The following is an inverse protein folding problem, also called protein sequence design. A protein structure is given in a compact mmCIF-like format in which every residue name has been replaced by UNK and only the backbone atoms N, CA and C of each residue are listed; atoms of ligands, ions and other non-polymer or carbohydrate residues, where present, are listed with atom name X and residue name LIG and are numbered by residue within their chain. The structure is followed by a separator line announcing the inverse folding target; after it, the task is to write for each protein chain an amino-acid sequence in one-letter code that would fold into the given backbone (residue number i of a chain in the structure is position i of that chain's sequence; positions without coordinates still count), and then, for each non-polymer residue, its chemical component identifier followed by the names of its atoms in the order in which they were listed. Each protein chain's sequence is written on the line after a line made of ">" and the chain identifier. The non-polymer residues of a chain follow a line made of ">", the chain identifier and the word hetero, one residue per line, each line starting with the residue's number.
data_IF_596462330015
#
_entry.id   IF_596462330015
#
_cell.length_a   1.000
_cell.length_b   1.000
_cell.length_c   1.000
_cell.angle_alpha   90.00
_cell.angle_beta   90.00
_cell.angle_gamma   90.00
#
_symmetry.space_group_name_H-M   'P 1'
#
loop_
_entity.id
_entity.type
_entity.pdbx_description
1 polymer ?
#
# COMPACT_ATOMS: atom_id res chain seq x y z
N UNK A 1 14.76 -10.87 -7.99
CA UNK A 1 13.60 -10.28 -7.27
C UNK A 1 13.37 -11.15 -6.10
N UNK A 2 13.02 -10.99 -4.76
CA UNK A 2 12.47 -12.10 -3.77
C UNK A 2 11.04 -11.21 -3.31
N UNK A 3 10.09 -11.87 -3.43
CA UNK A 3 8.74 -11.69 -2.56
C UNK A 3 8.07 -12.68 -2.14
N UNK A 4 7.01 -12.23 -1.64
CA UNK A 4 6.37 -13.27 0.03
C UNK A 4 5.67 -14.70 -0.54
N UNK A 5 4.47 -14.29 -1.38
CA UNK A 5 3.40 -15.06 -2.00
C UNK A 5 2.92 -14.70 -3.28
N UNK A 6 2.89 -15.45 -4.21
CA UNK A 6 1.74 -15.10 -5.72
C UNK A 6 0.72 -14.14 -5.30
N UNK A 7 -0.09 -14.75 -4.57
CA UNK A 7 -1.06 -14.64 -4.42
C UNK A 7 -1.59 -12.72 -4.07
N UNK A 8 -0.46 -12.56 -2.94
CA UNK A 8 -0.89 -11.21 -2.38
C UNK A 8 -0.71 -9.74 -3.28
N UNK A 9 -0.19 -8.64 -2.85
CA UNK A 9 0.50 -7.59 -3.36
C UNK A 9 1.77 -7.55 -3.80
N UNK A 10 2.94 -8.01 -2.87
CA UNK A 10 4.33 -8.24 -2.96
C UNK A 10 3.95 -9.07 -4.55
N UNK A 11 3.67 -10.04 -4.47
CA UNK A 11 4.25 -11.64 -6.03
C UNK A 11 2.95 -10.11 -7.07
N UNK A 12 2.09 -9.77 -7.06
CA UNK A 12 1.76 -9.17 -7.97
C UNK A 12 2.18 -7.70 -8.45
N UNK A 13 3.17 -7.27 -7.19
CA UNK A 13 4.07 -6.20 -7.62
C UNK A 13 5.05 -6.74 -8.42
N UNK A 14 6.00 -7.74 -8.33
CA UNK A 14 7.11 -8.55 -9.04
C UNK A 14 6.56 -9.06 -9.88
N UNK A 15 5.22 -9.41 -10.16
CA UNK A 15 5.21 -9.17 -11.72
C UNK A 15 4.85 -8.20 -12.58
N UNK A 16 4.37 -7.15 -12.32
CA UNK A 16 4.48 -6.22 -13.16
C UNK A 16 5.52 -5.39 -13.61
N UNK A 17 6.50 -5.48 -12.28
CA UNK A 17 7.98 -5.52 -12.42
C UNK A 17 8.56 -5.65 -13.56
N UNK A 18 8.59 -7.26 -13.09
CA UNK A 18 8.95 -8.58 -14.60
C UNK A 18 8.61 -7.89 -16.06
N UNK A 19 7.17 -7.77 -16.09
CA UNK A 19 6.67 -7.62 -17.42
C UNK A 19 7.56 -5.90 -17.93
N UNK A 20 7.92 -5.19 -17.26
CA UNK A 20 8.64 -3.96 -17.75
C UNK A 20 10.39 -4.27 -17.74
N UNK A 21 10.64 -5.35 -16.71
CA UNK A 21 12.04 -5.81 -16.79
C UNK A 21 12.08 -6.96 -17.33
N UNK A 22 12.09 -7.63 -18.60
CA UNK A 22 12.52 -9.29 -19.04
C UNK A 22 13.49 -9.40 -18.18
N UNK A 23 14.98 -9.01 -18.31
CA UNK A 23 16.02 -9.75 -17.53
C UNK A 23 15.72 -9.95 -16.03
N UNK A 24 14.49 -9.71 -15.41
CA UNK A 24 14.31 -9.92 -14.00
C UNK A 24 13.85 -10.99 -13.40
N UNK A 25 15.01 -11.77 -13.21
CA UNK A 25 14.40 -13.01 -12.23
C UNK A 25 13.33 -12.87 -11.01
N UNK A 26 12.06 -13.47 -10.62
CA UNK A 26 11.24 -13.03 -9.45
C UNK A 26 11.03 -14.71 -8.90
N UNK A 27 11.62 -14.46 -7.96
CA UNK A 27 11.07 -15.81 -7.15
C UNK A 27 10.11 -15.45 -5.36
N UNK A 28 9.28 -16.33 -5.43
CA UNK A 28 8.93 -16.41 -4.07
C UNK A 28 9.87 -16.94 -3.21
N UNK A 29 9.60 -16.62 -2.02
CA UNK A 29 9.91 -16.81 -0.55
C UNK A 29 10.43 -18.46 -0.55
N UNK A 30 9.46 -19.04 -0.76
CA UNK A 30 9.31 -20.56 -0.13
C UNK A 30 10.16 -21.33 -2.05
N UNK A 31 9.48 -20.80 -3.46
CA UNK A 31 10.88 -21.16 -4.03
C UNK A 31 11.52 -21.04 -3.50
N UNK A 32 12.68 -19.60 -3.27
CA UNK A 32 13.85 -19.66 -2.99
C UNK A 32 14.92 -20.60 -2.11
N UNK A 33 13.87 -20.84 -0.93
CA UNK A 33 14.13 -21.71 0.35
C UNK A 33 13.83 -23.10 -0.50
N UNK A 34 13.65 -23.63 -1.39
CA UNK A 34 14.07 -24.62 -1.92
C UNK A 34 15.41 -24.90 -2.88
N UNK A 35 15.53 -23.39 -3.51
CA UNK A 35 16.57 -23.11 -4.31
C UNK A 35 17.64 -23.48 -3.57
N UNK A 36 17.90 -22.29 -2.15
CA UNK A 36 18.99 -22.71 -0.82
C UNK A 36 19.03 -24.65 -0.46
N UNK A 37 18.54 -24.96 -0.63
CA UNK A 37 18.47 -26.16 -0.29
C UNK A 37 19.15 -27.25 -0.96
N UNK A 38 19.12 -26.73 -2.87
CA UNK A 38 19.14 -27.50 -3.48
C UNK A 38 20.81 -26.97 -4.25
N UNK A 39 21.52 -25.83 -4.57
CA UNK A 39 22.30 -25.38 -4.71
C UNK A 39 23.02 -23.94 -3.74
N UNK A 40 22.97 -24.19 -2.30
CA UNK A 40 23.16 -23.10 -1.50
C UNK A 40 23.36 -21.89 -1.82
N UNK A 41 23.27 -21.07 -0.54
CA UNK A 41 23.20 -19.55 -0.53
C UNK A 41 24.22 -18.88 -1.36
N UNK A 42 25.27 -19.87 -1.68
CA UNK A 42 26.74 -19.03 -1.85
C UNK A 42 26.80 -18.65 -3.24
N UNK A 43 26.07 -20.34 -3.86
CA UNK A 43 26.13 -20.40 -5.43
C UNK A 43 24.88 -19.15 -5.75
N UNK A 44 23.78 -18.95 -5.38
CA UNK A 44 22.67 -18.22 -5.34
C UNK A 44 23.13 -16.32 -5.74
N UNK A 45 24.29 -16.45 -4.86
CA UNK A 45 24.52 -15.12 -4.40
C UNK A 45 25.72 -14.72 -5.58
N UNK A 46 26.48 -15.55 -6.34
CA UNK A 46 27.49 -15.01 -7.18
C UNK A 46 26.65 -15.58 -8.29
N UNK A 47 25.48 -16.06 -8.82
CA UNK A 47 24.68 -16.28 -9.70
C UNK A 47 24.07 -14.71 -10.53
N UNK A 48 23.59 -14.05 -9.13
CA UNK A 48 23.28 -12.52 -9.54
C UNK A 48 23.88 -11.70 -9.25
N UNK A 49 23.89 -10.86 -10.09
CA UNK A 49 25.20 -9.45 -9.74
C UNK A 49 24.00 -8.38 -8.91
N UNK A 50 22.64 -8.69 -8.68
CA UNK A 50 22.28 -7.43 -7.81
C UNK A 50 20.70 -8.40 -7.30
N UNK A 51 20.87 -8.65 -6.19
CA UNK A 51 19.46 -9.06 -5.42
C UNK A 51 18.72 -8.39 -4.67
N UNK A 52 17.49 -8.43 -5.08
CA UNK A 52 16.34 -7.20 -4.11
C UNK A 52 15.14 -7.67 -3.53
N UNK A 53 15.42 -7.51 -2.45
CA UNK A 53 14.14 -8.46 -1.74
C UNK A 53 12.42 -6.89 -1.81
N UNK A 54 11.42 -7.73 -2.05
CA UNK A 54 10.20 -6.56 -1.92
C UNK A 54 9.49 -5.98 -0.81
N UNK A 55 10.31 -6.31 -0.07
CA UNK A 55 10.21 -5.38 1.65
C UNK A 55 11.15 -5.88 3.17
N UNK A 56 11.35 -5.40 3.74
CA UNK A 56 12.46 -5.16 4.54
C UNK A 56 12.52 -6.37 5.51
N UNK A 57 11.29 -7.02 5.80
CA UNK A 57 11.24 -8.30 6.63
C UNK A 57 11.58 -9.77 5.56
N UNK A 58 11.02 -9.49 4.30
CA UNK A 58 11.57 -10.45 3.17
C UNK A 58 13.61 -10.09 3.25
N UNK A 59 13.69 -8.83 3.41
CA UNK A 59 15.19 -8.63 3.22
C UNK A 59 15.92 -9.22 4.52
N UNK A 60 15.23 -9.42 5.52
CA UNK A 60 15.71 -9.95 7.06
C UNK A 60 15.72 -10.97 7.14
N UNK A 61 14.40 -12.16 6.37
CA UNK A 61 14.58 -13.47 6.16
C UNK A 61 15.33 -13.91 5.51
N UNK A 62 16.01 -13.62 4.03
CA UNK A 62 17.04 -13.55 3.08
C UNK A 62 18.49 -13.77 3.78
N UNK A 63 18.87 -12.65 4.23
CA UNK A 63 20.10 -12.39 5.05
C UNK A 63 20.14 -13.62 5.84
N UNK A 64 19.12 -13.61 6.76
CA UNK A 64 19.56 -14.77 7.99
C UNK A 64 19.59 -15.84 7.18
N UNK A 65 19.30 -16.29 6.06
CA UNK A 65 19.47 -17.37 5.12
C UNK A 65 20.77 -17.62 4.28
N UNK A 66 21.58 -16.46 4.91
CA UNK A 66 22.76 -16.06 3.90
C UNK A 66 22.98 -15.90 2.68
N UNK A 67 21.62 -15.14 2.43
CA UNK A 67 21.44 -14.66 0.60
C UNK A 67 21.94 -12.87 1.09
N UNK A 68 22.87 -13.01 0.04
CA UNK A 68 23.10 -11.24 0.15
C UNK A 68 21.68 -10.29 -0.79
N UNK A 69 21.50 -9.53 0.17
CA UNK A 69 20.44 -8.33 -0.22
C UNK A 69 21.10 -7.06 -0.52
N UNK A 70 21.23 -6.87 -1.66
CA UNK A 70 21.90 -5.60 -2.49
C UNK A 70 20.73 -4.43 -2.31
N UNK A 71 19.33 -4.52 -2.49
CA UNK A 71 18.35 -3.45 -2.45
C UNK A 71 17.04 -3.69 -1.72
N UNK A 72 16.27 -3.19 -1.08
CA UNK A 72 15.52 -3.54 -0.57
C UNK A 72 13.60 -2.48 -0.63
N UNK A 73 12.73 -2.68 -1.32
CA UNK A 73 11.52 -1.91 -0.90
C UNK A 73 11.12 -1.59 0.24
N UNK A 74 10.69 -0.99 0.85
CA UNK A 74 9.93 -0.45 2.42
C UNK A 74 8.70 -0.21 1.84
N UNK A 75 7.72 -1.34 2.52
CA UNK A 75 6.48 -1.31 1.91
C UNK A 75 5.82 -0.95 3.73
N UNK A 76 5.94 -0.99 4.84
CA UNK A 76 5.50 -0.73 6.00
C UNK A 76 6.37 0.01 7.01
N UNK A 77 5.75 0.22 8.25
CA UNK A 77 6.77 0.70 9.22
C UNK A 77 7.05 -0.53 10.19
N UNK A 78 6.83 -1.47 9.73
CA UNK A 78 6.66 -3.07 10.08
C UNK A 78 8.05 -3.41 9.64
N UNK A 79 8.82 -3.09 11.00
CA UNK A 79 10.53 -4.06 10.70
C UNK A 79 10.36 -4.76 11.23
N UNK A 80 11.77 -5.90 11.20
CA UNK A 80 11.82 -7.21 11.51
C UNK A 80 11.36 -7.76 13.20
N UNK A 81 10.55 -8.78 13.13
CA UNK A 81 9.99 -8.85 14.44
C UNK A 81 9.81 -10.38 14.73
N UNK A 82 10.55 -10.96 15.84
CA UNK A 82 10.51 -12.38 15.85
C UNK A 82 9.03 -12.77 16.40
N UNK A 83 8.27 -11.79 16.97
CA UNK A 83 6.62 -12.25 17.14
C UNK A 83 5.71 -11.45 16.24
N UNK A 84 5.68 -12.00 15.26
CA UNK A 84 4.78 -11.91 14.86
C UNK A 84 3.33 -11.58 15.03
N UNK A 85 2.92 -12.19 16.19
CA UNK A 85 1.79 -12.32 16.74
C UNK A 85 1.23 -10.58 17.16
N UNK A 86 2.46 -10.06 18.10
CA UNK A 86 2.62 -8.49 18.35
C UNK A 86 2.45 -7.75 17.28
N UNK A 87 2.81 -7.97 15.85
CA UNK A 87 2.97 -6.78 14.51
C UNK A 87 1.11 -7.20 14.17
N UNK A 88 0.48 -7.97 14.57
CA UNK A 88 -1.17 -7.89 13.66
C UNK A 88 -1.85 -6.92 14.94
N UNK A 89 -1.35 -6.68 16.08
CA UNK A 89 -1.83 -5.78 17.37
C UNK A 89 -1.08 -4.40 16.98
N UNK A 90 -0.36 -3.90 16.16
CA UNK A 90 0.43 -2.48 16.37
C UNK A 90 -1.21 -1.51 15.67
N UNK A 91 -0.99 -0.52 16.31
CA UNK A 91 -1.54 0.46 15.93
C UNK A 91 -0.52 1.88 15.58
N UNK A 92 0.27 1.73 16.06
CA UNK A 92 1.32 2.84 15.87
C UNK A 92 2.93 2.56 15.24
N UNK A 93 3.32 3.45 14.57
CA UNK A 93 4.73 3.11 14.11
C UNK A 93 5.47 2.56 15.61
N UNK A 94 6.22 1.93 14.57
CA UNK A 94 7.08 0.70 15.81
C UNK A 94 8.63 0.74 15.88
N UNK A 95 9.21 1.32 16.49
CA UNK A 95 10.64 1.44 16.78
C UNK A 95 11.56 -0.21 16.44
N UNK A 96 12.28 0.03 15.15
CA UNK A 96 12.71 -1.42 15.35
C UNK A 96 13.58 -1.97 16.25
N UNK A 97 13.37 -3.58 15.90
CA UNK A 97 13.93 -4.60 16.32
C UNK A 97 15.35 -4.29 16.39
N UNK A 98 16.02 -4.50 18.16
CA UNK A 98 18.03 -4.32 17.98
C UNK A 98 18.54 -4.89 16.74
N UNK A 99 18.06 -6.41 16.62
CA UNK A 99 18.88 -7.37 16.07
C UNK A 99 18.59 -6.88 14.43
N UNK A 100 17.23 -5.84 13.83
CA UNK A 100 17.05 -5.58 12.77
C UNK A 100 17.90 -5.05 12.10
N UNK A 101 18.30 -3.77 13.36
CA UNK A 101 19.36 -2.68 13.28
C UNK A 101 20.77 -2.99 13.13
N UNK A 102 20.97 -4.00 13.48
CA UNK A 102 22.63 -4.28 14.13
C UNK A 102 22.93 -5.51 12.55
N UNK A 103 21.81 -6.40 12.27
CA UNK A 103 22.65 -7.35 11.67
C UNK A 103 21.60 -7.47 10.16
N UNK A 104 20.77 -6.38 9.94
CA UNK A 104 19.79 -6.78 8.42
C UNK A 104 20.46 -5.13 7.97
N UNK A 105 19.55 -3.96 8.41
CA UNK A 105 19.94 -2.52 8.24
C UNK A 105 21.07 -2.66 7.82
N UNK A 106 22.47 -2.66 7.96
CA UNK A 106 23.49 -2.39 7.64
C UNK A 106 23.87 -3.70 6.45
N UNK A 107 23.34 -4.15 6.03
CA UNK A 107 23.65 -4.99 5.06
C UNK A 107 22.59 -4.82 3.59
N UNK A 108 22.20 -3.76 4.00
CA UNK A 108 21.04 -3.01 2.60
C UNK A 108 22.15 -1.67 2.06
N UNK A 109 22.60 -1.93 0.90
CA UNK A 109 22.82 -0.49 0.44
C UNK A 109 21.78 0.43 0.14
N UNK A 110 20.63 0.37 -0.65
CA UNK A 110 19.88 0.94 -1.33
C UNK A 110 18.43 0.76 -1.04
N UNK A 111 17.52 1.32 -0.52
CA UNK A 111 16.16 1.51 -0.09
C UNK A 111 15.01 2.47 -0.50
N UNK A 112 14.25 1.84 -1.25
CA UNK A 112 13.13 2.41 -2.23
C UNK A 112 11.97 2.31 -0.53
N UNK A 113 11.95 3.55 -0.20
CA UNK A 113 10.56 3.73 0.70
C UNK A 113 9.16 3.91 -0.12
N UNK A 114 8.28 3.72 0.25
CA UNK A 114 6.69 3.94 0.01
C UNK A 114 6.02 4.98 0.38
N UNK A 115 6.79 5.57 1.61
CA UNK A 115 6.28 7.29 1.45
C UNK A 115 7.17 8.35 2.11
N UNK A 116 6.54 9.40 2.17
CA UNK A 116 7.90 10.11 2.43
C UNK A 116 8.38 9.86 4.01
N UNK A 117 7.27 9.77 4.73
CA UNK A 117 7.93 10.12 6.34
C UNK A 117 8.64 8.14 6.49
N UNK A 118 8.16 7.75 5.72
CA UNK A 118 9.05 6.16 6.07
C UNK A 118 10.56 6.18 5.25
N UNK A 119 10.58 7.21 4.27
CA UNK A 119 11.59 7.59 3.50
C UNK A 119 12.95 8.31 5.12
N UNK A 120 12.16 9.30 5.33
CA UNK A 120 13.09 10.01 6.23
C UNK A 120 13.28 9.34 7.61
N UNK A 121 12.96 8.35 8.21
CA UNK A 121 12.80 7.61 9.04
C UNK A 121 14.01 6.69 8.81
N UNK A 122 14.28 5.67 7.53
CA UNK A 122 14.70 5.26 7.27
C UNK A 122 16.22 5.91 6.87
N UNK A 123 16.10 7.04 6.42
CA UNK A 123 17.56 8.05 6.20
C UNK A 123 18.06 7.83 7.64
N UNK A 124 17.39 8.58 8.78
CA UNK A 124 18.02 8.33 9.89
C UNK A 124 18.57 7.10 10.40
N UNK A 125 17.72 6.14 10.56
CA UNK A 125 18.42 4.82 10.72
C UNK A 125 19.53 3.84 9.85
N UNK A 126 19.58 4.60 8.42
CA UNK A 126 20.53 3.88 8.14
C UNK A 126 21.44 5.00 6.69
N UNK A 127 21.87 5.54 7.84
CA UNK A 127 22.99 6.92 6.97
C UNK A 127 23.99 6.34 6.08
N UNK A 128 24.82 4.66 6.30
CA UNK A 128 24.74 4.13 5.08
C UNK A 128 24.35 3.73 3.88
N UNK A 129 23.38 3.64 4.05
CA UNK A 129 22.78 3.48 2.71
C UNK A 129 22.19 4.22 2.12
N UNK A 130 21.87 4.33 0.55
CA UNK A 130 20.70 5.36 -0.32
C UNK A 130 19.63 4.89 0.43
N UNK A 131 18.70 6.03 0.30
CA UNK A 131 17.33 5.71 0.75
C UNK A 131 16.59 6.98 0.14
N UNK A 132 15.80 6.70 -0.57
CA UNK A 132 14.54 7.25 -1.63
C UNK A 132 13.29 7.07 -1.19
N UNK A 133 12.67 8.26 -1.54
CA UNK A 133 11.37 7.55 -1.91
C UNK A 133 10.52 7.40 -3.21
N UNK A 134 10.03 5.99 -3.35
CA UNK A 134 9.70 5.38 -4.67
C UNK A 134 7.89 5.49 -4.69
N UNK A 135 7.27 5.83 -3.68
CA UNK A 135 6.25 5.56 -3.87
C UNK A 135 5.49 3.99 -3.99
N UNK A 136 3.94 3.84 -4.87
CA UNK A 136 3.65 2.77 -5.18
C UNK A 136 2.76 2.92 -6.63
N UNK A 137 2.35 1.58 -7.18
CA UNK A 137 1.67 2.08 -8.26
C UNK A 137 0.56 0.73 -8.44
N UNK A 138 -0.32 1.20 -9.17
CA UNK A 138 -1.52 0.78 -9.73
C UNK A 138 -2.01 0.49 -11.04
N UNK A 139 -2.29 -0.73 -11.45
CA UNK A 139 -2.72 -1.01 -12.98
C UNK A 139 -3.94 -0.37 -13.41
N UNK A 140 -3.86 0.90 -14.00
CA UNK A 140 -4.94 2.06 -14.25
C UNK A 140 -5.82 1.83 -15.59
N UNK A 141 -5.86 0.12 -16.13
CA UNK A 141 -6.26 -0.44 -17.23
C UNK A 141 -7.20 -1.02 -16.01
N UNK A 142 -6.78 -2.09 -15.19
CA UNK A 142 -7.77 -2.99 -14.55
C UNK A 142 -8.59 -1.90 -13.30
N UNK A 143 -7.83 -1.60 -12.39
CA UNK A 143 -8.37 -0.70 -12.02
C UNK A 143 -9.19 1.02 -12.35
N UNK A 144 -10.30 0.59 -13.12
CA UNK A 144 -10.84 1.80 -13.98
C UNK A 144 -11.97 2.79 -13.66
N UNK A 145 -12.96 3.68 -13.82
CA UNK A 145 -14.05 3.98 -13.26
C UNK A 145 -15.09 2.89 -14.50
N UNK A 146 -16.51 3.11 -13.96
CA UNK A 146 -17.70 2.29 -14.38
C UNK A 146 -18.13 3.07 -15.63
N UNK A 147 -17.90 2.64 -16.61
CA UNK A 147 -19.05 3.76 -17.71
C UNK A 147 -20.47 4.12 -17.26
N UNK A 148 -21.30 4.17 -16.55
CA UNK A 148 -21.97 4.05 -16.36
C UNK A 148 -22.24 5.23 -14.72
N UNK A 149 -23.12 6.32 -15.19
CA UNK A 149 -22.83 7.42 -14.12
C UNK A 149 -23.80 7.15 -13.00
N UNK A 150 -23.28 7.19 -11.86
CA UNK A 150 -23.92 7.20 -10.50
C UNK A 150 -25.35 8.60 -10.49
N UNK A 151 -26.55 7.50 -10.12
CA UNK A 151 -27.37 8.09 -9.70
C UNK A 151 -27.53 8.79 -8.97
N UNK A 152 -27.51 10.26 -8.72
CA UNK A 152 -27.61 11.11 -7.73
C UNK A 152 -28.96 11.01 -6.52
N UNK A 153 -29.74 10.80 -7.34
CA UNK A 153 -31.08 10.41 -6.54
C UNK A 153 -30.80 8.98 -4.91
N UNK A 154 -29.91 8.45 -5.51
CA UNK A 154 -29.29 7.02 -4.55
C UNK A 154 -28.74 7.40 -3.20
N UNK A 155 -28.71 7.00 -2.09
CA UNK A 155 -28.42 7.39 -0.84
C UNK A 155 -26.51 7.06 -1.39
N UNK A 156 -25.62 8.07 -0.95
CA UNK A 156 -24.24 7.77 -0.62
C UNK A 156 -23.74 6.46 -0.84
N UNK A 157 -23.23 5.74 -1.04
CA UNK A 157 -22.69 4.50 -1.20
C UNK A 157 -21.34 4.54 -0.52
N UNK A 158 -20.67 4.46 1.07
CA UNK A 158 -19.64 4.54 1.33
C UNK A 158 -19.16 3.09 1.54
N UNK A 159 -17.70 2.80 1.00
CA UNK A 159 -17.36 1.49 0.91
C UNK A 159 -15.90 1.44 2.12
N UNK A 160 -15.32 0.62 2.65
CA UNK A 160 -14.81 0.07 3.58
C UNK A 160 -14.32 -1.42 2.93
N UNK A 161 -12.79 -1.07 2.85
CA UNK A 161 -12.16 -2.45 2.45
C UNK A 161 -10.79 -3.00 3.21
N UNK A 162 -10.89 -4.12 4.25
CA UNK A 162 -9.52 -3.94 4.97
C UNK A 162 -9.73 -5.66 5.96
N UNK A 163 -8.80 -5.99 6.49
CA UNK A 163 -9.46 -7.14 7.40
C UNK A 163 -9.53 -6.42 8.80
N UNK A 164 -10.92 -6.93 9.23
CA UNK A 164 -11.39 -6.46 10.40
C UNK A 164 -10.86 -6.83 11.45
N UNK A 165 -9.93 -7.91 11.57
CA UNK A 165 -8.74 -8.26 12.61
C UNK A 165 -7.66 -7.84 12.87
N UNK A 166 -7.48 -6.91 12.14
CA UNK A 166 -5.78 -5.57 12.31
C UNK A 166 -6.46 -4.84 12.90
N UNK A 167 -5.85 -4.97 14.52
CA UNK A 167 -6.45 -3.61 15.52
C UNK A 167 -5.68 -2.10 14.34
N UNK A 168 -4.54 -2.24 13.43
CA UNK A 168 -4.06 -1.09 12.89
C UNK A 168 -5.20 -0.47 12.12
N UNK A 169 -6.07 -1.45 11.77
CA UNK A 169 -7.59 -0.79 10.77
C UNK A 169 -8.53 0.15 11.48
N UNK A 170 -8.36 0.49 12.65
CA UNK A 170 -9.09 0.55 13.70
C UNK A 170 -10.89 0.25 13.21
N UNK A 171 -10.98 -0.71 12.92
CA UNK A 171 -12.66 -1.07 12.39
C UNK A 171 -13.49 -0.95 13.72
N UNK A 172 -12.95 -1.69 14.76
CA UNK A 172 -14.01 -1.26 16.02
C UNK A 172 -14.00 -0.07 16.63
N UNK A 173 -12.94 0.86 16.60
CA UNK A 173 -12.91 2.35 17.05
C UNK A 173 -13.42 3.60 16.37
N UNK A 174 -13.44 3.67 14.91
CA UNK A 174 -13.59 4.34 14.31
C UNK A 174 -14.92 4.44 12.90
N UNK A 175 -14.54 2.90 12.45
CA UNK A 175 -15.28 2.46 11.28
C UNK A 175 -16.81 2.10 11.86
N UNK A 176 -16.68 1.27 12.62
CA UNK A 176 -17.99 0.90 13.45
C UNK A 176 -18.86 2.12 14.32
N UNK A 177 -18.33 3.32 15.06
CA UNK A 177 -18.63 4.64 14.94
C UNK A 177 -19.48 5.40 14.41
N UNK A 178 -18.36 5.43 13.56
CA UNK A 178 -19.07 6.10 12.16
C UNK A 178 -20.22 5.63 10.77
N UNK A 179 -20.36 4.37 11.08
CA UNK A 179 -21.74 3.67 9.96
C UNK A 179 -22.85 3.64 11.19
N UNK A 180 -22.31 3.40 12.44
CA UNK A 180 -23.50 3.36 13.20
C UNK A 180 -24.23 4.60 13.69
N UNK A 181 -23.34 5.64 13.78
CA UNK A 181 -24.10 6.61 13.10
C UNK A 181 -25.43 7.23 12.29
N UNK A 182 -24.58 6.82 11.31
CA UNK A 182 -25.37 6.23 9.88
C UNK A 182 -26.43 4.99 9.67
N UNK A 183 -26.61 4.25 10.70
CA UNK A 183 -27.47 3.03 10.54
C UNK A 183 -28.89 3.18 9.76
N UNK A 184 -29.43 4.17 9.82
CA UNK A 184 -30.81 4.44 9.56
C UNK A 184 -30.76 5.63 8.97
N UNK A 185 -29.80 6.25 8.27
CA UNK A 185 -30.08 7.74 7.57
C UNK A 185 -30.33 7.28 6.02
N UNK A 186 -31.29 8.02 5.26
CA UNK A 186 -31.59 7.19 4.55
C UNK A 186 -31.02 8.08 3.37
N UNK A 187 -29.76 8.90 3.41
CA UNK A 187 -29.28 8.96 2.35
C UNK A 187 -27.73 8.71 2.17
N UNK A 188 -27.16 7.94 3.14
CA UNK A 188 -26.29 7.47 3.36
C UNK A 188 -26.16 5.89 3.26
N UNK A 189 -25.61 4.93 2.69
CA UNK A 189 -25.25 3.97 2.77
C UNK A 189 -23.68 3.15 3.04
N UNK A 190 -24.14 2.00 3.58
CA UNK A 190 -22.14 1.62 3.71
C UNK A 190 -22.35 0.15 3.43
N UNK A 191 -21.09 -0.40 2.73
CA UNK A 191 -20.78 -1.26 2.24
C UNK A 191 -19.57 -1.65 2.69
N UNK A 192 -19.12 -3.08 3.06
CA UNK A 192 -17.68 -3.53 3.12
C UNK A 192 -17.25 -4.50 2.50
N UNK A 193 -15.98 -4.75 2.28
CA UNK A 193 -15.48 -5.91 2.39
C UNK A 193 -14.15 -6.49 2.90
N UNK A 194 -14.06 -7.60 3.68
CA UNK A 194 -12.70 -8.19 4.47
C UNK A 194 -12.57 -9.32 3.50
N UNK A 195 -12.59 -9.63 2.36
CA UNK A 195 -11.68 -10.91 1.69
C UNK A 195 -12.68 -11.65 0.56
N UNK A 196 -14.07 -10.49 0.80
CA UNK A 196 -14.76 -11.37 -0.47
C UNK A 196 -14.90 -11.27 -1.39
N UNK A 197 -14.33 -10.11 -1.71
CA UNK A 197 -13.47 -10.20 -3.36
C UNK A 197 -12.34 -10.93 -3.90
N UNK A 198 -12.04 -11.41 -4.67
CA UNK A 198 -10.39 -11.85 -4.66
C UNK A 198 -9.84 -10.58 -5.54
N UNK A 199 -9.17 -10.52 -5.92
CA UNK A 199 -8.11 -8.78 -6.23
C UNK A 199 -8.32 -8.41 -7.32
N UNK A 200 -8.75 -9.26 -8.35
CA UNK A 200 -9.56 -9.16 -10.26
C UNK A 200 -10.70 -8.76 -9.63
N UNK A 201 -11.27 -9.18 -8.91
CA UNK A 201 -12.35 -8.61 -8.87
C UNK A 201 -13.33 -7.30 -8.22
N UNK A 202 -11.79 -6.84 -7.33
CA UNK A 202 -11.79 -5.74 -6.50
C UNK A 202 -12.23 -4.60 -7.50
N UNK A 203 -11.76 -4.20 -8.52
CA UNK A 203 -12.79 -2.78 -9.20
C UNK A 203 -14.17 -2.87 -9.33
N UNK A 204 -14.72 -4.28 -8.53
CA UNK A 204 -16.62 -4.48 -9.03
C UNK A 204 -16.71 -3.91 -7.36
N UNK A 205 -16.15 -3.89 -6.77
CA UNK A 205 -16.28 -3.10 -5.40
C UNK A 205 -16.23 -1.50 -5.24
N UNK A 206 -15.32 -1.19 -5.89
CA UNK A 206 -14.58 0.08 -6.04
C UNK A 206 -15.77 1.03 -6.77
N UNK A 207 -16.19 0.22 -8.16
CA UNK A 207 -17.56 0.70 -9.30
C UNK A 207 -18.66 1.05 -8.22
N UNK A 208 -19.00 0.10 -7.22
CA UNK A 208 -20.02 -0.05 -6.53
C UNK A 208 -20.38 1.13 -5.47
N UNK A 209 -19.37 1.64 -4.84
CA UNK A 209 -19.35 2.84 -3.81
C UNK A 209 -19.32 4.52 -4.51
N UNK A 210 -19.48 5.37 -3.83
CA UNK A 210 -19.06 6.90 -4.09
C UNK A 210 -18.19 7.32 -3.35
N UNK A 211 -17.82 7.05 -2.39
CA UNK A 211 -16.85 7.06 -1.48
C UNK A 211 -16.05 6.06 -1.02
N UNK A 212 -14.26 5.41 -0.57
CA UNK A 212 -13.99 5.01 0.33
C UNK A 212 -13.25 5.74 1.25
N UNK A 213 -13.99 5.06 2.26
CA UNK A 213 -13.03 5.28 3.87
C UNK A 213 -11.90 4.57 4.37
N UNK A 214 -11.43 4.69 4.86
CA UNK A 214 -10.07 4.31 5.42
C UNK A 214 -9.67 4.82 7.08
N UNK A 215 -9.60 3.82 7.85
CA UNK A 215 -9.14 4.28 9.14
C UNK A 215 -8.79 4.06 9.77
N UNK A 216 -7.15 3.36 8.71
CA UNK A 216 -5.61 2.80 9.29
C UNK A 216 -5.56 3.68 10.46
N UNK A 217 -5.06 3.61 11.28
CA UNK A 217 -3.90 4.52 12.38
C UNK A 217 -2.71 4.70 11.64
N UNK A 218 -2.09 3.27 11.00
CA UNK A 218 -0.81 3.29 10.07
C UNK A 218 -1.08 2.55 9.06
N UNK A 219 -0.34 2.62 7.83
CA UNK A 219 -0.16 2.27 6.91
C UNK A 219 1.25 2.97 6.42
N UNK A 220 2.17 1.61 5.94
CA UNK A 220 3.44 2.06 4.79
C UNK A 220 2.61 2.39 3.69
N UNK A 221 1.83 2.20 2.95
CA UNK A 221 1.28 2.03 1.73
C UNK A 221 -0.05 2.92 1.53
N UNK A 222 -1.36 1.97 1.14
CA UNK A 222 -2.54 2.40 1.48
C UNK A 222 -2.75 2.19 -0.19
N UNK A 223 -2.56 0.79 -0.52
CA UNK A 223 -3.28 0.16 -2.29
C UNK A 223 -4.46 0.64 -2.18
N UNK A 224 -5.17 0.19 -1.26
CA UNK A 224 -6.82 1.09 -1.25
C UNK A 224 -7.14 1.95 -1.60
N UNK A 225 -6.38 2.93 -1.35
CA UNK A 225 -6.39 4.41 -2.05
C UNK A 225 -6.34 4.88 -2.82
N UNK A 226 -5.14 3.59 -3.78
CA UNK A 226 -4.35 4.31 -5.07
C UNK A 226 -5.59 3.54 -6.22
N UNK A 227 -6.20 2.35 -5.49
CA UNK A 227 -7.09 1.55 -6.83
C UNK A 227 -8.63 2.34 -6.69
N UNK A 228 -8.73 2.73 -5.23
CA UNK A 228 -10.34 3.65 -5.34
C UNK A 228 -10.37 4.88 -6.03
N UNK A 229 -8.92 5.91 -6.07
CA UNK A 229 -8.57 7.14 -6.80
C UNK A 229 -8.84 6.29 -8.39
N UNK A 230 -8.21 5.38 -8.88
CA UNK A 230 -7.99 4.81 -10.22
C UNK A 230 -9.09 4.48 -10.57
N UNK A 231 -10.57 4.13 -9.79
CA UNK A 231 -11.20 3.73 -10.17
C UNK A 231 -12.32 5.26 -10.23
N UNK A 232 -11.96 6.35 -9.75
CA UNK A 232 -12.36 7.47 -9.70
C UNK A 232 -13.23 7.96 -8.57
N UNK A 233 -13.04 6.86 -7.82
CA UNK A 233 -13.71 7.46 -6.04
C UNK A 233 -12.89 8.21 -5.42
N UNK A 234 -13.30 9.28 -4.63
CA UNK A 234 -12.50 9.87 -3.48
C UNK A 234 -12.46 9.23 -2.11
N UNK A 235 -11.27 9.28 -1.47
CA UNK A 235 -11.33 8.79 -0.37
C UNK A 235 -11.06 9.58 1.10
N UNK A 236 -12.05 9.27 2.39
CA UNK A 236 -11.73 9.93 3.19
C UNK A 236 -11.38 9.23 3.83
N UNK A 237 -9.65 9.44 4.48
CA UNK A 237 -8.94 9.02 5.30
C UNK A 237 -8.14 9.68 6.43
N UNK A 238 -7.81 8.31 7.28
CA UNK A 238 -7.32 9.09 8.38
C UNK A 238 -6.09 9.49 7.30
N UNK A 239 -4.69 10.70 7.73
CA UNK A 239 -3.64 10.94 7.09
C UNK A 239 -2.72 9.69 7.49
N UNK A 240 -2.43 8.61 6.55
CA UNK A 240 -1.78 7.70 6.45
C UNK A 240 -1.07 7.48 5.21
N UNK A 241 -0.06 6.25 5.21
CA UNK A 241 0.99 6.05 4.04
C UNK A 241 1.32 7.19 3.30
N UNK A 242 0.69 7.37 1.88
CA UNK A 242 0.75 8.10 0.87
C UNK A 242 -0.38 8.90 0.33
N UNK A 243 -1.87 8.00 0.95
CA UNK A 243 -3.14 8.55 0.53
C UNK A 243 -2.91 10.16 0.46
N UNK A 244 -2.47 11.05 1.17
CA UNK A 244 -2.60 12.29 0.77
C UNK A 244 -1.87 12.73 -0.25
N UNK A 245 -0.54 12.49 -0.11
CA UNK A 245 0.47 12.43 -2.00
C UNK A 245 -0.34 11.66 -3.09
N UNK A 246 -1.18 10.98 -3.16
CA UNK A 246 -1.48 10.06 -3.89
C UNK A 246 -3.08 11.32 -4.20
N UNK A 247 -3.88 11.73 -3.38
CA UNK A 247 -4.89 12.17 -3.85
C UNK A 247 -4.37 13.88 -4.63
N UNK A 248 -5.55 13.94 -5.42
CA UNK A 248 -5.70 15.60 -6.14
C UNK A 248 -5.57 16.73 -4.91
N UNK A 249 -5.13 17.71 -5.04
CA UNK A 249 -5.50 18.80 -3.83
C UNK A 249 -6.75 19.32 -3.59
N UNK A 250 -8.12 18.92 -4.30
CA UNK A 250 -8.89 19.02 -4.24
C UNK A 250 -9.86 18.12 -3.00
N UNK A 251 -9.13 16.87 -2.93
CA UNK A 251 -9.49 16.04 -2.33
C UNK A 251 -8.55 15.80 -0.68
N UNK A 252 -7.95 17.16 -0.65
CA UNK A 252 -7.44 16.63 0.15
C UNK A 252 -8.00 16.97 2.07
N UNK A 253 -9.33 17.92 1.76
CA UNK A 253 -9.97 17.96 2.61
C UNK A 253 -10.71 17.05 3.48
N UNK A 254 -10.35 15.78 3.19
CA UNK A 254 -11.04 14.14 3.50
C UNK A 254 -10.22 13.87 4.01
N UNK A 255 -8.79 14.03 3.68
CA UNK A 255 -7.62 13.30 4.60
C UNK A 255 -7.34 13.76 5.59
N UNK A 256 -7.70 13.57 7.00
CA UNK A 256 -7.88 13.86 8.34
C UNK A 256 -6.64 13.34 9.28
N UNK A 257 -6.08 14.73 9.65
CA UNK A 257 -5.03 14.06 10.73
C UNK A 257 -5.55 13.91 12.25
N UNK A 258 -6.41 13.27 11.93
CA UNK A 258 -7.69 13.05 13.44
C UNK A 258 -8.08 11.32 12.92
N UNK A 259 -8.56 10.86 13.72
CA UNK A 259 -9.08 9.56 14.15
C UNK A 259 -10.42 9.44 15.26
N UNK A 260 -11.10 10.70 15.45
CA UNK A 260 -12.11 11.08 15.72
C UNK A 260 -13.59 10.45 15.01
N UNK A 261 -14.03 9.73 15.62
CA UNK A 261 -15.51 9.36 14.25
C UNK A 261 -16.23 10.75 14.40
N UNK A 262 -16.15 11.54 14.99
CA UNK A 262 -17.00 12.88 15.07
C UNK A 262 -16.25 13.71 13.99
N UNK A 263 -15.27 13.70 12.99
CA UNK A 263 -14.67 14.42 12.14
C UNK A 263 -14.77 13.90 11.20
N UNK A 264 -15.26 12.63 10.91
CA UNK A 264 -15.49 11.53 9.44
C UNK A 264 -16.64 12.11 9.68
N UNK A 265 -17.84 12.02 10.98
CA UNK A 265 -19.42 12.17 10.21
C UNK A 265 -19.54 13.53 10.00
N UNK A 266 -18.89 14.39 10.66
CA UNK A 266 -18.83 15.76 9.99
C UNK A 266 -18.52 15.77 8.66
N UNK A 267 -17.60 15.04 8.01
CA UNK A 267 -17.46 15.24 6.27
C UNK A 267 -18.59 15.04 5.47
N UNK A 268 -18.82 13.49 6.04
CA UNK A 268 -19.86 12.77 5.32
C UNK A 268 -21.34 13.38 4.95
N UNK A 269 -21.74 14.27 6.79
CA UNK A 269 -22.75 15.07 6.36
C UNK A 269 -22.69 15.86 5.24
N UNK A 270 -21.90 16.83 5.34
CA UNK A 270 -21.37 18.01 4.13
C UNK A 270 -21.53 17.34 2.61
N UNK A 271 -21.05 15.91 2.58
CA UNK A 271 -20.69 15.95 1.18
C UNK A 271 -21.52 14.82 1.13
N UNK A 272 -22.66 14.21 1.66
CA UNK A 272 -23.92 13.36 1.55
C UNK A 272 -24.73 14.42 0.45
N UNK A 273 -24.60 15.89 0.44
CA UNK A 273 -25.55 16.78 -0.39
C UNK A 273 -24.92 16.89 -1.97
N UNK A 274 -23.34 16.89 -1.67
CA UNK A 274 -22.62 17.37 -3.12
C UNK A 274 -22.24 16.30 -4.12
N UNK A 275 -22.82 15.26 -4.24
CA UNK A 275 -22.66 14.18 -5.22
C UNK A 275 -21.81 14.03 -6.40
N UNK A 276 -22.34 15.46 -6.99
CA UNK A 276 -21.68 15.90 -8.28
C UNK A 276 -20.43 16.35 -8.06
N UNK A 277 -20.03 17.28 -6.87
CA UNK A 277 -19.07 17.88 -6.88
C UNK A 277 -17.72 16.20 -6.41
N UNK A 278 -18.46 15.65 -5.32
CA UNK A 278 -17.53 14.53 -5.25
C UNK A 278 -17.00 13.39 -6.44
N UNK A 279 -18.16 13.48 -7.32
CA UNK A 279 -17.93 12.88 -8.98
C UNK A 279 -16.66 13.84 -9.24
N UNK A 280 -16.60 14.76 -9.39
CA UNK A 280 -15.62 15.69 -9.80
C UNK A 280 -13.91 15.62 -9.29
N UNK A 281 -14.31 15.65 -8.13
CA UNK A 281 -13.03 15.05 -7.06
C UNK A 281 -12.86 14.15 -7.68
N UNK A 282 -13.60 12.81 -7.58
CA UNK A 282 -13.11 11.76 -8.01
C UNK A 282 -12.04 11.71 -9.09
N UNK A 283 -12.67 12.10 -10.12
CA UNK A 283 -12.29 12.00 -11.65
C UNK A 283 -10.90 12.92 -11.59
N UNK A 284 -10.54 14.18 -11.07
CA UNK A 284 -9.04 14.54 -10.68
C UNK A 284 -8.21 13.68 -10.37
N UNK A 285 -8.23 12.57 -8.64
CA UNK A 285 -7.92 11.82 -8.19
C UNK A 285 -7.34 10.72 -9.36
N UNK A 286 -8.35 10.30 -10.59
CA UNK A 286 -8.21 9.41 -11.37
C UNK A 286 -6.98 9.87 -12.13
N UNK A 287 -7.06 11.54 -13.25
CA UNK A 287 -6.13 12.10 -13.80
C UNK A 287 -4.53 11.70 -13.03
N UNK A 288 -4.77 12.32 -11.85
CA UNK A 288 -3.21 12.28 -11.13
C UNK A 288 -2.62 10.78 -11.15
N UNK A 289 -3.81 10.12 -10.83
CA UNK A 289 -3.40 8.57 -10.35
C UNK A 289 -2.58 7.94 -12.05
N UNK A 290 -3.17 7.96 -13.33
CA UNK A 290 -2.77 7.79 -14.29
C UNK A 290 -1.63 8.57 -14.57
N UNK A 291 -1.40 9.76 -14.18
CA UNK A 291 -0.03 10.90 -14.63
C UNK A 291 0.69 10.10 -13.91
N UNK A 292 0.68 9.89 -12.60
CA UNK A 292 1.94 9.92 -11.52
C UNK A 292 1.80 8.31 -10.91
N UNK A 293 1.08 7.42 -10.48
CA UNK A 293 0.92 6.29 -10.20
C UNK A 293 0.66 5.04 -10.83
N UNK A 294 0.03 5.29 -12.24
CA UNK A 294 0.33 4.51 -13.19
C UNK A 294 1.70 3.34 -13.39
N UNK A 295 1.06 1.73 -13.35
CA UNK A 295 2.30 0.89 -13.59
C UNK A 295 3.35 1.53 -14.52
N UNK A 296 3.01 2.12 -15.54
CA UNK A 296 3.95 2.56 -17.21
C UNK A 296 4.84 3.29 -16.36
N UNK A 297 4.39 4.47 -15.41
CA UNK A 297 5.56 5.66 -15.31
C UNK A 297 6.01 5.36 -13.93
N UNK A 298 5.25 4.53 -13.09
CA UNK A 298 5.79 4.34 -11.60
C UNK A 298 6.90 3.18 -11.43
N UNK A 299 6.71 2.25 -12.14
CA UNK A 299 7.47 0.97 -12.58
C UNK A 299 8.93 1.35 -12.20
N UNK A 300 8.60 2.92 -13.45
CA UNK A 300 10.86 2.64 -14.08
C UNK A 300 10.93 3.52 -13.00
N UNK A 301 10.63 4.04 -11.74
CA UNK A 301 11.50 5.10 -10.72
C UNK A 301 12.01 3.69 -9.38
N UNK A 302 10.72 2.39 -9.72
CA UNK A 302 11.27 0.93 -8.98
C UNK A 302 12.58 0.52 -9.23
N UNK A 303 12.33 0.70 -10.61
CA UNK A 303 13.18 -0.71 -11.39
C UNK A 303 14.53 0.12 -11.61
N UNK A 304 14.89 2.06 -12.19
CA UNK A 304 15.96 2.73 -11.54
C UNK A 304 16.67 2.81 -10.33
N UNK A 305 15.40 2.87 -8.91
CA UNK A 305 16.76 2.42 -7.93
C UNK A 305 16.88 1.18 -7.12
N UNK A 306 16.09 0.34 -7.33
CA UNK A 306 16.13 -0.96 -6.73
C UNK A 306 17.14 -1.98 -7.58
N UNK A 307 16.59 -1.84 -9.03
CA UNK A 307 17.16 -3.08 -9.83
C UNK A 307 18.50 -2.64 -10.79
N UNK A 308 18.51 -1.36 -11.35
CA UNK A 308 20.08 -0.63 -12.26
C UNK A 308 20.79 -0.75 -11.09
N UNK A 309 22.40 -1.00 -11.73
CA UNK A 309 23.54 -1.22 -11.44
C UNK A 309 23.91 0.52 -11.53
N UNK A 310 24.01 1.22 -10.55
CA UNK A 310 25.03 2.56 -10.73
C UNK A 310 26.68 2.67 -11.12
N UNK A 311 27.08 2.35 -12.35
CA UNK A 311 28.08 2.75 -12.96
C UNK A 311 29.25 4.02 -12.02
#
# INVERSE_FOLDING_TARGET
>A
LIYDVDWWILGKTARLIQQSHPDLDVISCSKLEELIQNIGAAEINRRYSRICALCLGIAAWAIFKNIRIDSSAAVSYYYFSRNYDTLREWKDAILPDPDFLRLVLPRISVIGAMNRKLADTLKALAPHAQVDYIGHFVDTAKFSPASAKLDPSLPLTIGWAGDKRKKSKNYESLYLPVRTYFEHHPRVRFVETSGEYAYDDMPLFYRSIDLLMITSANEGGGATALEAYACGKPVLSTNVGYVKEAAHPDAHPFILDSDDPQDFIHVIRVWMHKRTELEKIGQRCREKIVNEWGTDKAVKRWISLLLTDRS
#
